data_IF_308630581678
#
_entry.id   IF_308630581678
#
_cell.length_a   1.000
_cell.length_b   1.000
_cell.length_c   1.000
_cell.angle_alpha   90.00
_cell.angle_beta   90.00
_cell.angle_gamma   90.00
#
_symmetry.space_group_name_H-M   'P 1'
#
loop_
_entity.id
_entity.type
_entity.pdbx_description
1 polymer ?
#
# COMPACT_ATOMS: atom_id res chain seq x y z
N UNK A 1 22.46 -39.44 -1.78
CA UNK A 1 20.96 -39.63 -0.88
C UNK A 1 21.52 -38.54 -0.07
N UNK A 2 21.68 -37.89 0.24
CA UNK A 2 21.98 -36.46 1.25
C UNK A 2 20.21 -35.88 1.86
N UNK A 3 19.86 -36.09 3.27
CA UNK A 3 19.09 -35.71 3.44
C UNK A 3 19.21 -34.58 3.33
N UNK A 4 18.66 -33.39 2.44
CA UNK A 4 18.48 -32.58 3.16
C UNK A 4 17.55 -32.01 4.32
N UNK A 5 18.21 -31.77 5.54
CA UNK A 5 17.66 -31.08 6.31
C UNK A 5 17.00 -30.29 5.91
N UNK A 6 15.88 -29.69 5.89
CA UNK A 6 14.88 -28.69 5.41
C UNK A 6 15.16 -28.00 6.74
N UNK A 7 16.33 -26.88 7.25
CA UNK A 7 16.22 -26.10 8.62
C UNK A 7 14.70 -25.67 8.45
N UNK A 8 13.96 -25.61 9.67
CA UNK A 8 13.00 -25.09 10.09
C UNK A 8 12.90 -23.23 9.62
N UNK A 9 12.79 -22.78 9.06
CA UNK A 9 12.55 -21.28 8.49
C UNK A 9 12.51 -20.71 9.83
N UNK A 10 13.43 -19.92 10.52
CA UNK A 10 12.92 -19.43 11.73
C UNK A 10 12.16 -17.97 11.04
N UNK A 11 11.02 -17.91 11.91
CA UNK A 11 9.89 -17.28 11.23
C UNK A 11 10.55 -16.14 11.83
N UNK A 12 10.06 -14.72 10.74
CA UNK A 12 10.49 -13.16 10.72
C UNK A 12 9.24 -12.33 11.29
N UNK A 13 9.86 -11.03 12.08
CA UNK A 13 9.24 -10.18 12.05
C UNK A 13 8.69 -8.82 11.70
N UNK A 14 7.36 -8.94 11.13
CA UNK A 14 7.41 -7.96 10.29
C UNK A 14 6.75 -6.90 11.69
N UNK A 15 7.10 -5.48 11.19
CA UNK A 15 6.72 -4.49 11.65
C UNK A 15 6.03 -3.29 10.28
N UNK A 16 4.88 -2.59 10.49
CA UNK A 16 4.16 -1.90 9.46
C UNK A 16 3.96 -0.54 10.38
N UNK A 17 3.97 0.47 9.97
CA UNK A 17 4.55 1.87 10.87
C UNK A 17 3.59 2.33 9.86
N UNK A 18 2.39 2.85 10.05
CA UNK A 18 1.75 3.94 9.46
C UNK A 18 1.06 5.25 10.59
N UNK A 19 0.77 6.28 10.52
CA UNK A 19 0.57 7.38 10.95
C UNK A 19 -0.12 7.17 12.16
N UNK A 20 -1.43 6.70 11.93
CA UNK A 20 -2.19 6.32 13.36
C UNK A 20 -1.81 5.06 14.54
N UNK A 21 -1.29 3.93 13.63
CA UNK A 21 -1.15 2.65 14.43
C UNK A 21 0.33 2.08 13.93
N UNK A 22 0.44 1.19 14.52
CA UNK A 22 1.89 0.17 14.42
C UNK A 22 1.06 -1.33 14.70
N UNK A 23 1.43 -2.02 13.23
CA UNK A 23 0.99 -3.19 13.92
C UNK A 23 2.54 -4.17 13.73
N UNK A 24 2.77 -4.86 14.46
CA UNK A 24 3.61 -6.06 14.64
C UNK A 24 3.65 -7.31 14.23
N UNK A 25 3.93 -7.93 13.82
CA UNK A 25 3.42 -9.59 13.60
C UNK A 25 4.95 -10.83 13.36
N UNK A 26 4.69 -11.56 14.47
CA UNK A 26 5.49 -12.99 13.86
C UNK A 26 4.87 -13.84 12.53
N UNK A 27 5.94 -13.74 11.56
CA UNK A 27 5.10 -14.77 10.26
C UNK A 27 6.42 -15.32 9.67
N UNK A 28 5.56 -16.80 9.39
CA UNK A 28 6.27 -17.49 8.75
C UNK A 28 6.37 -17.83 7.72
N UNK A 29 7.42 -18.14 6.99
CA UNK A 29 7.68 -18.38 5.68
C UNK A 29 7.08 -18.31 4.46
N UNK A 30 6.09 -18.84 4.82
CA UNK A 30 4.32 -19.17 3.74
C UNK A 30 3.65 -18.04 4.00
N UNK A 31 3.77 -16.72 4.93
CA UNK A 31 3.13 -15.61 5.12
C UNK A 31 2.11 -15.76 6.08
N UNK A 32 2.14 -17.15 7.00
CA UNK A 32 0.95 -17.02 7.86
C UNK A 32 1.27 -16.47 9.19
N UNK A 33 0.31 -15.55 10.12
CA UNK A 33 0.58 -14.77 10.81
C UNK A 33 0.61 -15.67 12.26
N UNK A 34 1.77 -15.91 12.77
CA UNK A 34 1.78 -16.64 14.34
C UNK A 34 1.20 -15.87 15.26
N UNK A 35 1.54 -14.97 15.62
CA UNK A 35 1.06 -13.79 16.58
C UNK A 35 0.91 -12.54 15.90
N UNK A 36 -0.12 -11.55 16.46
CA UNK A 36 0.06 -10.13 16.06
C UNK A 36 0.23 -8.66 17.43
N UNK A 37 0.36 -7.74 17.14
CA UNK A 37 0.11 -7.36 18.14
C UNK A 37 0.35 -5.81 17.55
N UNK A 38 -0.81 -4.80 17.80
CA UNK A 38 -1.12 -3.66 17.71
C UNK A 38 -1.35 -2.38 18.28
N UNK A 39 -0.84 -1.29 18.07
CA UNK A 39 -0.39 -0.23 19.43
C UNK A 39 -0.92 0.94 18.18
N UNK A 40 -1.43 2.16 18.87
CA UNK A 40 -1.29 3.46 19.02
C UNK A 40 0.38 4.06 18.37
N UNK A 41 0.07 4.63 16.68
CA UNK A 41 1.73 5.56 16.36
C UNK A 41 1.99 6.53 17.90
N UNK A 42 2.82 6.27 18.74
CA UNK A 42 3.56 7.52 18.78
C UNK A 42 4.09 9.08 18.38
N UNK A 43 3.07 9.80 18.80
CA UNK A 43 3.41 11.42 18.13
C UNK A 43 4.40 11.60 18.06
N UNK A 44 5.62 11.00 19.21
CA UNK A 44 7.21 11.52 19.49
C UNK A 44 7.90 10.82 18.69
N UNK A 45 8.44 11.12 17.85
CA UNK A 45 9.79 10.37 17.31
C UNK A 45 10.44 8.86 18.03
N UNK A 46 10.93 10.09 19.32
CA UNK A 46 12.04 8.64 19.96
C UNK A 46 11.03 7.92 20.82
N UNK A 47 9.81 7.74 21.04
CA UNK A 47 9.01 7.13 21.82
C UNK A 47 8.72 6.22 20.85
N UNK A 48 8.32 6.76 19.62
CA UNK A 48 8.00 5.36 18.23
C UNK A 48 8.83 4.65 18.58
N UNK A 49 10.24 4.69 18.20
CA UNK A 49 11.12 4.27 18.19
C UNK A 49 11.34 3.66 19.18
N UNK A 50 11.13 3.47 20.26
CA UNK A 50 11.67 2.70 21.43
C UNK A 50 10.31 1.75 21.16
N UNK A 51 8.92 2.25 21.19
CA UNK A 51 8.06 1.26 21.21
C UNK A 51 8.15 0.08 20.02
N UNK A 52 8.84 0.21 18.72
CA UNK A 52 9.65 -0.34 17.56
C UNK A 52 10.54 -1.59 18.38
N UNK A 53 11.50 -1.29 19.10
CA UNK A 53 12.04 -2.07 19.83
C UNK A 53 11.63 -2.85 20.74
N UNK A 54 10.66 -2.29 21.88
CA UNK A 54 10.02 -3.17 22.76
C UNK A 54 9.22 -4.02 22.27
N UNK A 55 8.32 -3.91 21.40
CA UNK A 55 7.31 -4.91 20.05
C UNK A 55 8.15 -5.82 20.11
N UNK A 56 9.49 -5.68 19.27
CA UNK A 56 10.46 -6.84 18.91
C UNK A 56 11.08 -7.53 19.54
N UNK A 57 10.99 -7.12 21.22
CA UNK A 57 12.11 -7.52 22.06
C UNK A 57 11.21 -8.80 22.57
N UNK A 58 9.57 -8.11 22.71
CA UNK A 58 8.36 -8.89 23.09
C UNK A 58 7.80 -10.06 22.75
N UNK A 59 7.90 -10.05 21.17
CA UNK A 59 7.84 -10.59 20.54
C UNK A 59 9.04 -12.04 20.30
N UNK A 60 10.58 -11.44 20.40
CA UNK A 60 11.68 -12.61 20.56
C UNK A 60 11.24 -12.52 22.13
N UNK A 61 11.00 -12.70 22.90
CA UNK A 61 11.17 -13.38 24.51
C UNK A 61 10.06 -14.08 24.80
N UNK A 62 8.76 -13.45 24.15
CA UNK A 62 7.48 -14.84 23.99
C UNK A 62 7.50 -15.65 23.29
N UNK A 63 8.41 -16.01 22.25
CA UNK A 63 8.42 -17.03 21.26
C UNK A 63 9.92 -17.66 21.42
N UNK A 64 11.12 -17.32 22.23
CA UNK A 64 12.54 -18.12 22.61
C UNK A 64 13.47 -17.46 21.32
N UNK A 65 12.64 -16.62 20.28
CA UNK A 65 13.59 -16.03 19.08
C UNK A 65 14.68 -15.81 19.28
N UNK A 66 15.93 -16.53 19.20
CA UNK A 66 17.30 -15.52 19.14
C UNK A 66 18.25 -15.45 18.05
N UNK A 67 17.60 -15.71 16.96
CA UNK A 67 18.30 -15.74 15.33
C UNK A 67 16.83 -15.85 14.62
N UNK A 68 16.36 -14.37 14.21
CA UNK A 68 15.47 -14.25 13.75
C UNK A 68 15.80 -12.64 13.24
N UNK A 69 15.22 -12.32 12.03
CA UNK A 69 15.24 -11.11 11.29
C UNK A 69 14.04 -10.09 11.25
N UNK A 70 14.13 -8.50 11.32
CA UNK A 70 13.15 -7.45 11.33
C UNK A 70 12.82 -6.91 10.23
N UNK A 71 11.60 -7.09 9.87
CA UNK A 71 11.87 -6.25 8.59
C UNK A 71 10.61 -5.11 9.24
N UNK A 72 10.73 -4.03 8.11
CA UNK A 72 9.99 -2.91 8.80
C UNK A 72 9.18 -1.96 7.42
N UNK A 73 8.06 -2.05 7.42
CA UNK A 73 6.95 -1.05 6.53
C UNK A 73 7.21 0.10 7.12
N UNK A 74 7.53 1.23 6.42
CA UNK A 74 7.54 3.11 7.07
C UNK A 74 6.28 4.13 5.90
N UNK A 75 5.40 4.24 6.34
CA UNK A 75 4.89 5.48 5.62
C UNK A 75 5.26 6.39 5.08
N UNK A 76 6.37 6.38 4.09
CA UNK A 76 7.31 7.51 3.61
C UNK A 76 8.47 7.45 2.46
N UNK A 77 8.81 8.15 2.19
CA UNK A 77 10.20 7.69 1.38
C UNK A 77 11.56 6.94 2.30
N UNK A 78 11.60 5.58 1.61
CA UNK A 78 12.48 4.99 2.68
C UNK A 78 14.11 5.12 1.40
N UNK A 79 15.10 4.68 1.44
CA UNK A 79 16.47 4.83 0.37
C UNK A 79 17.34 3.39 0.82
N UNK A 80 17.83 3.12 -0.11
CA UNK A 80 18.22 1.28 -0.12
C UNK A 80 19.22 1.45 1.15
N UNK A 81 19.62 2.38 1.94
CA UNK A 81 20.52 2.05 3.40
C UNK A 81 19.32 2.05 4.20
N UNK A 82 17.71 2.24 3.88
CA UNK A 82 17.02 1.90 5.28
C UNK A 82 17.11 3.37 5.98
N UNK A 83 16.96 4.41 5.52
CA UNK A 83 17.16 5.64 6.05
C UNK A 83 15.44 6.05 5.73
N UNK A 84 14.55 7.06 6.19
CA UNK A 84 13.42 7.56 6.04
C UNK A 84 13.86 8.97 5.94
N UNK A 85 13.70 9.19 4.27
CA UNK A 85 14.44 10.57 3.87
C UNK A 85 12.97 11.52 4.30
N UNK A 86 11.99 11.34 4.24
CA UNK A 86 10.87 11.86 4.82
C UNK A 86 9.63 11.39 4.58
N UNK A 87 9.03 11.17 5.54
CA UNK A 87 7.41 10.66 6.37
C UNK A 87 6.69 11.67 7.20
N UNK A 88 5.73 12.76 6.42
CA UNK A 88 5.20 13.75 7.01
C UNK A 88 4.51 13.41 8.27
N UNK A 89 3.82 11.93 7.97
CA UNK A 89 2.92 11.57 8.98
C UNK A 89 3.67 11.12 10.53
N UNK A 90 4.83 11.05 9.79
CA UNK A 90 5.65 10.53 11.54
C UNK A 90 6.30 11.14 11.73
N UNK A 91 6.83 12.41 11.15
CA UNK A 91 7.51 13.57 11.08
C UNK A 91 9.09 13.58 11.42
N UNK A 92 9.22 12.30 10.10
CA UNK A 92 10.61 11.65 10.43
C UNK A 92 11.20 12.43 8.95
N UNK A 93 12.46 12.89 9.14
CA UNK A 93 13.42 13.42 8.24
C UNK A 93 14.43 13.36 8.22
N UNK A 94 15.69 12.44 7.25
CA UNK A 94 16.83 11.45 7.12
C UNK A 94 16.75 10.80 8.76
N UNK A 95 15.66 9.85 8.73
CA UNK A 95 15.91 9.48 10.02
C UNK A 95 16.91 8.04 9.78
N UNK A 96 17.78 7.66 10.46
CA UNK A 96 18.26 6.25 10.00
C UNK A 96 17.79 5.12 11.04
N UNK A 97 16.34 4.82 10.53
CA UNK A 97 15.78 4.06 10.79
C UNK A 97 16.02 2.48 11.41
N UNK A 98 17.04 2.21 9.83
CA UNK A 98 17.35 0.64 9.83
C UNK A 98 18.62 0.67 11.07
N UNK A 99 19.33 1.84 10.66
CA UNK A 99 20.89 1.60 11.72
C UNK A 99 20.55 1.52 13.47
N UNK A 100 19.69 2.67 14.15
CA UNK A 100 18.78 2.86 14.98
C UNK A 100 18.23 1.39 15.65
N UNK A 101 17.62 0.48 14.50
CA UNK A 101 17.20 -0.63 15.41
C UNK A 101 17.63 -1.39 14.94
N UNK A 102 19.49 -1.96 14.11
CA UNK A 102 20.05 -2.78 13.83
C UNK A 102 20.87 -2.62 15.74
N UNK A 103 21.09 -1.35 16.02
CA UNK A 103 22.17 -1.05 17.33
C UNK A 103 21.06 -1.70 17.99
N UNK A 104 20.23 -1.52 18.53
CA UNK A 104 19.89 -1.64 19.54
C UNK A 104 19.18 -2.74 20.09
N UNK A 105 18.99 -3.82 19.12
CA UNK A 105 17.95 -5.17 18.78
C UNK A 105 18.93 -6.32 19.01
N UNK A 106 20.10 -5.56 17.97
CA UNK A 106 21.72 -6.72 17.55
C UNK A 106 20.69 -7.72 16.64
N UNK A 107 19.73 -7.37 15.89
CA UNK A 107 19.21 -8.42 14.57
C UNK A 107 19.05 -7.37 13.28
N UNK A 108 19.41 -8.23 12.40
CA UNK A 108 19.39 -7.78 10.95
C UNK A 108 18.13 -7.30 10.69
N UNK A 109 18.18 -5.90 10.43
CA UNK A 109 16.90 -5.00 10.07
C UNK A 109 16.85 -5.15 8.70
N UNK A 110 15.64 -5.13 7.89
CA UNK A 110 15.13 -4.34 6.56
C UNK A 110 14.29 -3.18 6.83
N UNK A 111 14.52 -1.82 6.65
CA UNK A 111 13.54 -1.17 6.34
C UNK A 111 13.27 -0.53 4.55
N UNK A 112 11.60 -0.73 4.23
CA UNK A 112 11.25 -0.81 3.04
C UNK A 112 9.77 0.69 3.18
N UNK A 113 9.47 1.37 2.24
CA UNK A 113 8.06 2.03 2.42
C UNK A 113 7.02 0.78 2.19
N UNK A 114 6.22 1.19 2.96
CA UNK A 114 5.13 0.17 3.38
C UNK A 114 4.33 -0.44 1.84
N UNK A 115 3.71 0.85 1.10
CA UNK A 115 3.25 0.31 -0.14
C UNK A 115 3.92 -0.89 -0.94
N UNK A 116 5.47 -0.80 -0.71
CA UNK A 116 6.36 -1.36 -1.42
C UNK A 116 6.47 -3.22 -0.70
N UNK A 117 6.30 -2.78 0.61
CA UNK A 117 6.25 -3.92 1.56
C UNK A 117 5.02 -4.38 1.14
N UNK A 118 3.67 -4.03 1.15
CA UNK A 118 2.88 -4.79 0.75
C UNK A 118 2.42 -5.37 -0.41
N UNK A 119 3.60 -4.63 -1.70
CA UNK A 119 3.61 -4.95 -3.02
C UNK A 119 4.67 -6.43 -2.66
N UNK A 120 5.06 -6.87 -2.47
CA UNK A 120 6.02 -7.83 -2.16
C UNK A 120 5.22 -8.61 -1.36
N UNK A 121 4.62 -8.63 -0.36
CA UNK A 121 3.78 -9.85 0.15
C UNK A 121 2.62 -9.95 -0.60
N UNK A 122 1.71 -9.05 -1.33
CA UNK A 122 0.96 -10.06 -1.78
C UNK A 122 1.73 -10.42 -3.50
N UNK A 123 2.73 -10.24 -3.75
CA UNK A 123 3.82 -10.76 -4.74
C UNK A 123 4.15 -12.49 -4.22
N UNK A 124 4.45 -12.66 -2.88
CA UNK A 124 5.27 -13.90 -2.65
C UNK A 124 3.62 -14.54 -2.50
N UNK A 125 2.69 -14.29 -1.58
CA UNK A 125 1.66 -15.07 -1.04
C UNK A 125 0.37 -14.98 -1.16
N UNK A 126 0.06 -13.36 -1.62
CA UNK A 126 -1.03 -12.90 -2.13
C UNK A 126 -1.48 -13.15 -3.53
N UNK A 127 -1.89 -12.47 -3.70
CA UNK A 127 -3.37 -11.89 -5.09
C UNK A 127 -2.37 -12.37 -6.49
N UNK A 128 -0.46 -11.89 -6.23
CA UNK A 128 0.43 -11.88 -6.93
C UNK A 128 1.13 -12.82 -7.19
N UNK A 129 1.22 -14.36 -6.33
CA UNK A 129 2.04 -15.19 -6.18
C UNK A 129 2.65 -15.94 -7.30
N UNK A 130 1.24 -16.10 -8.37
CA UNK A 130 1.21 -16.88 -9.33
C UNK A 130 1.88 -15.80 -10.70
N UNK A 131 2.19 -14.56 -10.45
CA UNK A 131 2.48 -13.61 -11.42
C UNK A 131 4.05 -13.97 -11.78
N UNK A 132 4.51 -14.93 -12.34
CA UNK A 132 6.19 -15.19 -12.84
C UNK A 132 6.69 -14.21 -13.30
N UNK A 133 5.98 -13.37 -14.18
CA UNK A 133 6.61 -12.20 -14.91
C UNK A 133 6.23 -10.82 -14.27
N UNK A 134 5.88 -10.52 -12.90
CA UNK A 134 5.81 -9.37 -11.78
C UNK A 134 4.40 -8.73 -11.57
N UNK A 135 4.26 -8.25 -10.96
CA UNK A 135 3.16 -7.48 -10.17
C UNK A 135 3.33 -5.88 -10.61
N UNK A 136 2.05 -5.26 -10.14
CA UNK A 136 2.20 -3.98 -9.95
C UNK A 136 1.16 -3.66 -9.03
N UNK A 137 1.58 -3.19 -8.03
CA UNK A 137 0.04 -2.88 -6.96
C UNK A 137 -0.02 -1.45 -6.70
N UNK A 138 -0.37 -1.20 -6.33
CA UNK A 138 -1.44 0.45 -6.00
C UNK A 138 -2.44 0.12 -4.84
N UNK A 139 -2.11 0.65 -3.73
CA UNK A 139 -2.75 0.59 -2.18
C UNK A 139 -3.32 2.05 -2.02
N UNK A 140 -4.94 1.60 -2.28
CA UNK A 140 -5.49 3.10 -2.28
C UNK A 140 -6.55 2.99 -0.97
N UNK A 141 -6.11 4.07 -0.09
CA UNK A 141 -6.28 4.32 1.21
C UNK A 141 -6.84 5.86 1.17
N UNK A 142 -6.10 6.34 2.30
CA UNK A 142 -6.07 8.08 2.62
C UNK A 142 -5.27 8.43 1.42
N UNK A 143 -4.31 8.17 1.03
CA UNK A 143 -3.52 8.53 -0.29
C UNK A 143 -3.60 7.06 -1.35
N UNK A 144 -2.59 7.10 -2.03
CA UNK A 144 -2.29 6.39 -3.09
C UNK A 144 -0.51 5.56 -2.96
N UNK A 145 -0.46 4.47 -2.89
CA UNK A 145 1.06 4.56 -2.83
C UNK A 145 1.28 3.06 -3.80
N UNK A 146 2.61 2.45 -3.82
CA UNK A 146 2.28 1.17 -5.03
C UNK A 146 3.83 0.73 -4.68
N UNK A 147 3.63 -0.52 -5.61
CA UNK A 147 4.99 -1.06 -5.50
C UNK A 147 5.18 -2.04 -6.97
N UNK A 148 6.20 -1.92 -7.44
CA UNK A 148 6.51 -2.92 -8.79
C UNK A 148 7.22 -3.99 -8.42
N UNK A 149 6.89 -5.30 -8.51
CA UNK A 149 7.70 -6.58 -8.49
C UNK A 149 8.35 -6.63 -10.11
N UNK A 150 9.32 -7.02 -10.34
CA UNK A 150 9.70 -7.56 -11.83
C UNK A 150 10.66 -8.50 -11.90
N UNK A 151 10.80 -9.21 -12.75
CA UNK A 151 11.77 -10.58 -12.41
C UNK A 151 12.17 -11.04 -11.01
N UNK A 152 10.91 -11.41 -9.92
CA UNK A 152 10.97 -11.92 -8.60
C UNK A 152 12.14 -10.74 -7.95
N UNK A 153 11.91 -9.72 -8.32
CA UNK A 153 12.44 -8.05 -7.19
C UNK A 153 11.66 -7.01 -6.99
N UNK A 154 11.63 -6.84 -6.12
CA UNK A 154 10.67 -5.93 -5.30
C UNK A 154 11.72 -4.27 -6.46
N UNK A 155 11.20 -3.56 -7.30
CA UNK A 155 11.69 -2.35 -8.14
C UNK A 155 12.12 -1.21 -7.09
N UNK A 156 12.70 -0.96 -6.76
CA UNK A 156 13.36 0.13 -5.30
C UNK A 156 14.12 1.50 -6.26
N UNK A 157 14.78 1.09 -7.74
CA UNK A 157 15.26 2.09 -8.06
C UNK A 157 17.13 2.61 -7.33
N UNK A 158 17.03 3.33 -8.68
CA UNK A 158 18.66 3.80 -8.10
C UNK A 158 18.91 4.12 -6.75
N UNK A 159 18.01 4.60 -6.10
CA UNK A 159 17.90 5.30 -4.61
C UNK A 159 16.89 4.88 -3.28
N UNK A 160 16.12 3.92 -4.14
CA UNK A 160 15.28 3.07 -3.18
C UNK A 160 13.77 4.34 -3.21
N UNK A 161 14.10 4.67 -4.04
CA UNK A 161 12.61 5.80 -4.08
C UNK A 161 11.76 5.85 -5.44
N UNK A 162 11.44 4.67 -5.90
CA UNK A 162 10.68 4.30 -7.31
C UNK A 162 9.26 3.46 -6.68
N UNK A 163 8.47 3.65 -7.06
CA UNK A 163 7.14 3.15 -7.32
C UNK A 163 5.89 4.50 -6.59
N UNK A 164 6.38 5.46 -6.36
CA UNK A 164 5.68 7.00 -6.28
C UNK A 164 4.46 7.12 -7.11
N UNK A 165 3.64 5.55 -7.18
CA UNK A 165 2.50 5.34 -8.63
C UNK A 165 1.53 6.63 -8.19
N UNK A 166 0.96 7.15 -6.92
CA UNK A 166 0.31 7.92 -6.43
C UNK A 166 0.65 9.27 -7.26
N UNK A 167 1.47 9.74 -7.52
CA UNK A 167 2.21 10.91 -7.79
C UNK A 167 2.15 11.33 -9.09
N UNK A 168 2.59 9.93 -9.99
CA UNK A 168 1.96 10.46 -11.39
C UNK A 168 1.01 11.71 -11.71
N UNK A 169 1.66 12.44 -12.43
CA UNK A 169 0.47 13.62 -13.10
C UNK A 169 -0.26 12.71 -14.71
N UNK A 170 -1.55 12.12 -14.44
CA UNK A 170 -2.65 12.46 -14.89
C UNK A 170 -3.67 12.77 -15.67
N UNK A 171 -3.48 14.22 -15.28
CA UNK A 171 -4.85 15.36 -15.49
C UNK A 171 -3.86 16.26 -15.23
N UNK A 172 -2.77 17.41 -16.29
CA UNK A 172 -2.71 18.31 -16.02
C UNK A 172 -3.45 19.48 -15.42
N UNK A 173 -3.13 20.46 -14.47
CA UNK A 173 -3.75 21.80 -13.91
C UNK A 173 -4.89 21.19 -13.34
N UNK A 174 -5.21 19.48 -12.90
CA UNK A 174 -6.28 19.07 -12.05
C UNK A 174 -6.08 19.55 -10.69
N UNK A 175 -6.44 18.87 -9.97
CA UNK A 175 -6.56 18.98 -8.24
C UNK A 175 -5.22 19.23 -7.56
N UNK A 176 -5.09 20.43 -6.43
CA UNK A 176 -3.82 20.08 -5.87
C UNK A 176 -3.86 18.96 -5.17
N UNK A 177 -2.47 18.10 -5.08
CA UNK A 177 -1.64 17.38 -4.25
C UNK A 177 -1.05 17.61 -3.41
N UNK A 178 -0.82 16.92 -1.67
CA UNK A 178 -0.19 17.30 -0.99
C UNK A 178 1.02 16.87 -0.86
N UNK A 179 1.87 16.59 -2.43
CA UNK A 179 3.18 16.39 -2.57
C UNK A 179 3.59 17.95 -3.32
N UNK A 180 2.23 19.19 -3.47
CA UNK A 180 3.11 20.04 -4.28
C UNK A 180 2.40 20.08 -5.65
N UNK A 181 2.52 18.82 -6.31
CA UNK A 181 1.69 18.79 -7.74
C UNK A 181 0.53 19.48 -8.09
N UNK A 182 -0.15 19.27 -9.51
CA UNK A 182 -1.29 19.26 -9.53
C UNK A 182 -1.26 18.16 -10.53
N UNK A 183 -2.89 17.24 -10.72
CA UNK A 183 -3.36 16.19 -11.36
C UNK A 183 -2.62 14.94 -10.97
N UNK A 184 -2.10 14.39 -9.71
CA UNK A 184 -1.31 13.30 -9.46
C UNK A 184 -2.79 12.65 -9.27
N UNK A 185 -2.38 11.00 -9.44
CA UNK A 185 -3.53 10.17 -9.27
C UNK A 185 -4.03 9.90 -7.97
N UNK A 186 -3.01 10.25 -6.85
CA UNK A 186 -3.88 10.12 -5.57
C UNK A 186 -4.77 11.09 -5.46
N UNK A 187 -4.20 12.60 -6.30
CA UNK A 187 -5.74 13.66 -5.71
C UNK A 187 -6.94 13.57 -6.70
N UNK A 188 -6.94 12.54 -7.79
CA UNK A 188 -8.07 12.16 -8.15
C UNK A 188 -8.83 10.73 -8.07
N UNK A 189 -7.86 9.97 -6.88
CA UNK A 189 -8.80 8.41 -7.33
C UNK A 189 -8.51 8.07 -5.47
N UNK A 190 -7.37 8.72 -4.90
CA UNK A 190 -7.59 8.38 -3.15
C UNK A 190 -8.69 8.27 -2.20
N UNK A 191 -9.20 7.81 -0.93
CA UNK A 191 -10.57 7.99 -0.08
C UNK A 191 -10.70 9.60 0.13
N UNK A 192 -8.98 9.96 0.25
CA UNK A 192 -9.37 11.82 0.64
C UNK A 192 -9.76 11.91 -0.57
N UNK A 193 -9.46 12.26 -2.29
CA UNK A 193 -9.90 12.92 -3.61
C UNK A 193 -11.63 12.11 -3.32
N UNK A 194 -12.12 11.48 -3.44
CA UNK A 194 -13.54 10.91 -2.98
C UNK A 194 -14.22 11.57 -1.87
N UNK A 195 -14.00 11.61 -0.93
CA UNK A 195 -14.17 12.60 0.15
C UNK A 195 -14.45 14.14 -0.19
N UNK A 196 -13.37 14.80 -0.89
CA UNK A 196 -13.42 16.25 -1.35
C UNK A 196 -14.16 16.28 -2.91
N UNK A 197 -13.98 15.04 -3.70
CA UNK A 197 -15.34 15.13 -4.88
C UNK A 197 -16.54 15.24 -4.25
N UNK A 198 -16.87 14.71 -3.27
CA UNK A 198 -18.52 14.75 -2.81
C UNK A 198 -18.83 16.11 -2.05
N UNK A 199 -18.09 16.57 -1.07
CA UNK A 199 -18.03 17.82 -0.85
C UNK A 199 -17.87 19.02 -1.94
N UNK A 200 -17.54 18.95 -2.98
CA UNK A 200 -17.41 19.85 -3.67
C UNK A 200 -18.95 19.57 -4.83
N UNK A 201 -18.87 18.52 -4.75
CA UNK A 201 -20.55 18.45 -5.72
C UNK A 201 -21.47 18.79 -4.86
N UNK A 202 -21.77 18.20 -3.33
CA UNK A 202 -22.51 19.01 -2.57
C UNK A 202 -22.61 20.18 -2.63
N UNK A 203 -21.54 21.17 -2.52
CA UNK A 203 -21.11 22.54 -2.47
C UNK A 203 -21.76 23.27 -3.77
N UNK A 204 -21.78 22.53 -4.82
CA UNK A 204 -22.19 22.81 -5.92
C UNK A 204 -23.65 22.74 -6.53
N UNK A 205 -24.19 21.59 -5.63
CA UNK A 205 -25.83 21.24 -5.58
C UNK A 205 -25.92 20.14 -6.84
N UNK A 206 -24.53 19.39 -7.50
CA UNK A 206 -24.71 18.80 -8.85
C UNK A 206 -25.41 17.21 -8.69
N UNK A 207 -25.61 16.85 -7.34
CA UNK A 207 -25.85 15.56 -6.68
C UNK A 207 -26.88 15.50 -7.43
N UNK A 208 -27.45 14.39 -7.32
CA UNK A 208 -29.47 13.84 -8.19
C UNK A 208 -30.19 14.14 -6.72
N UNK A 209 -30.98 14.92 -6.94
CA UNK A 209 -32.20 15.16 -5.82
C UNK A 209 -32.26 13.61 -5.03
N UNK A 210 -32.55 14.16 -3.62
CA UNK A 210 -32.57 12.81 -2.86
C UNK A 210 -31.11 12.27 -2.67
N UNK A 211 -30.05 12.34 -2.75
CA UNK A 211 -28.74 11.77 -2.44
C UNK A 211 -28.70 12.26 -0.98
N UNK A 212 -28.44 11.22 -0.02
CA UNK A 212 -28.04 11.31 0.90
C UNK A 212 -27.00 11.97 1.84
N UNK A 213 -25.93 12.24 0.76
CA UNK A 213 -24.43 12.97 0.87
C UNK A 213 -24.61 14.25 1.38
N UNK A 214 -26.22 15.08 0.69
CA UNK A 214 -26.85 16.23 1.17
C UNK A 214 -27.00 16.49 3.01
N UNK A 215 -26.92 15.49 3.61
CA UNK A 215 -27.13 15.59 4.96
C UNK A 215 -26.04 14.47 5.93
N UNK A 216 -25.01 14.98 5.29
CA UNK A 216 -23.53 14.39 5.72
C UNK A 216 -22.78 15.60 6.51
N UNK A 217 -22.36 15.73 7.15
CA UNK A 217 -21.43 17.12 7.78
C UNK A 217 -19.90 15.89 6.93
N UNK A 218 -18.98 17.06 7.11
CA UNK A 218 -17.63 16.38 6.70
C UNK A 218 -17.40 15.27 6.26
N UNK A 219 -18.26 15.29 4.96
CA UNK A 219 -17.82 14.17 3.91
C UNK A 219 -16.66 13.51 4.08
N UNK A 220 -16.43 11.84 4.28
CA UNK A 220 -14.86 10.76 3.95
C UNK A 220 -15.35 10.09 3.04
N UNK A 221 -13.89 9.76 2.20
CA UNK A 221 -14.34 8.20 1.27
C UNK A 221 -15.24 7.49 1.54
N UNK A 222 -15.53 6.77 3.23
CA UNK A 222 -15.85 6.28 4.01
C UNK A 222 -17.26 6.24 3.47
N UNK A 223 -17.66 7.59 4.10
CA UNK A 223 -19.31 7.49 3.86
C UNK A 223 -20.04 7.82 2.41
N UNK A 224 -18.49 7.86 1.62
CA UNK A 224 -19.37 7.92 0.47
C UNK A 224 -19.58 6.40 -0.16
N UNK A 225 -18.69 5.51 0.39
CA UNK A 225 -18.77 4.17 -0.17
C UNK A 225 -19.66 3.41 0.71
N UNK A 226 -19.96 3.45 1.59
CA UNK A 226 -21.13 3.47 2.56
C UNK A 226 -22.23 3.36 2.23
N UNK A 227 -22.27 4.73 1.21
CA UNK A 227 -23.83 5.54 1.31
C UNK A 227 -23.71 5.18 -0.74
N UNK A 228 -23.08 5.09 -1.68
CA UNK A 228 -22.86 3.90 -3.13
C UNK A 228 -23.44 2.61 -2.88
N UNK A 229 -22.88 2.07 -1.78
CA UNK A 229 -22.95 0.60 -1.18
C UNK A 229 -24.66 0.36 -0.91
N UNK A 230 -24.50 1.65 -0.57
CA UNK A 230 -26.47 1.66 0.13
C UNK A 230 -27.83 1.66 -1.04
N UNK A 231 -26.92 2.16 -2.36
CA UNK A 231 -27.63 2.12 -3.59
C UNK A 231 -27.79 4.00 -4.17
N UNK A 232 -27.33 5.07 -3.04
CA UNK A 232 -27.29 6.38 -3.25
C UNK A 232 -26.25 6.53 -5.01
N UNK A 233 -27.71 7.10 -5.53
CA UNK A 233 -26.51 7.60 -6.98
C UNK A 233 -25.70 8.85 -7.17
N UNK A 234 -26.05 9.71 -6.19
CA UNK A 234 -25.01 10.80 -6.40
C UNK A 234 -23.35 10.70 -5.49
N UNK A 235 -23.76 9.47 -4.70
CA UNK A 235 -22.14 8.36 -4.72
C UNK A 235 -21.66 7.51 -4.99
N UNK A 236 -22.62 6.84 -6.00
CA UNK A 236 -22.29 6.03 -6.75
C UNK A 236 -21.48 6.63 -8.22
N UNK A 237 -21.91 8.15 -8.81
CA UNK A 237 -21.39 9.44 -9.45
C UNK A 237 -20.10 9.40 -9.27
N UNK A 238 -19.32 9.75 -7.94
CA UNK A 238 -18.21 9.81 -7.11
C UNK A 238 -17.77 8.55 -7.53
N UNK A 239 -18.06 7.29 -6.56
CA UNK A 239 -17.18 6.53 -7.06
C UNK A 239 -16.68 5.77 -8.09
N UNK A 240 -17.76 6.44 -9.25
CA UNK A 240 -17.35 5.95 -10.85
C UNK A 240 -16.60 6.66 -10.91
N UNK A 241 -16.00 7.96 -10.95
CA UNK A 241 -15.58 8.94 -11.77
C UNK A 241 -14.15 8.94 -11.17
N UNK A 242 -13.91 8.32 -9.63
CA UNK A 242 -12.72 8.18 -9.27
C UNK A 242 -12.42 6.72 -9.86
N UNK A 243 -12.83 6.06 -9.73
CA UNK A 243 -12.55 4.31 -10.69
C UNK A 243 -11.97 4.89 -11.64
N UNK A 244 -12.80 5.81 -12.67
CA UNK A 244 -11.99 6.21 -13.79
C UNK A 244 -11.39 6.38 -13.66
N UNK A 245 -10.59 7.70 -12.72
CA UNK A 245 -9.53 8.13 -12.63
C UNK A 245 -8.11 7.35 -12.54
N UNK A 246 -8.82 5.84 -12.03
CA UNK A 246 -7.75 5.18 -11.15
C UNK A 246 -7.40 3.88 -12.61
N UNK A 247 -8.31 3.93 -13.03
CA UNK A 247 -8.13 3.09 -14.31
C UNK A 247 -7.46 4.08 -15.76
N UNK A 248 -7.57 4.95 -15.78
CA UNK A 248 -6.14 6.00 -16.47
C UNK A 248 -4.86 5.70 -15.96
N UNK A 249 -4.52 5.95 -14.69
CA UNK A 249 -3.48 5.95 -13.70
C UNK A 249 -2.96 4.23 -14.34
N UNK A 250 -3.99 2.93 -14.04
CA UNK A 250 -3.15 1.66 -14.17
C UNK A 250 -2.93 1.37 -15.79
N UNK A 251 -3.80 2.20 -16.54
CA UNK A 251 -3.49 2.39 -18.32
C UNK A 251 -2.03 2.68 -18.23
N UNK A 252 -1.35 3.78 -18.09
CA UNK A 252 -0.48 4.70 -18.00
C UNK A 252 0.74 3.93 -17.60
N UNK A 253 0.74 3.00 -16.12
CA UNK A 253 1.77 2.69 -15.22
C UNK A 253 1.92 1.15 -16.21
N UNK A 254 0.81 0.30 -16.84
CA UNK A 254 0.69 -0.95 -17.38
C UNK A 254 1.19 -0.66 -19.17
N UNK A 255 0.86 0.68 -19.96
CA UNK A 255 1.93 0.93 -20.79
C UNK A 255 3.13 1.09 -20.74
N UNK A 256 3.68 1.18 -19.60
CA UNK A 256 5.04 1.80 -18.98
C UNK A 256 5.75 0.69 -18.57
N UNK A 257 5.03 -0.61 -17.67
CA UNK A 257 5.85 -1.10 -16.79
C UNK A 257 5.52 -3.20 -17.47
N UNK A 258 4.98 -3.11 -18.17
CA UNK A 258 4.09 -4.17 -18.63
C UNK A 258 4.39 -5.43 -17.82
N UNK A 259 3.59 -5.07 -16.65
CA UNK A 259 3.00 -6.15 -15.16
C UNK A 259 2.30 -7.54 -15.95
N UNK A 260 2.11 -9.03 -15.24
CA UNK A 260 1.87 -9.63 -15.53
C UNK A 260 0.25 -9.45 -14.73
N UNK A 261 0.63 -8.78 -13.84
CA UNK A 261 -0.98 -8.64 -12.65
C UNK A 261 -1.19 -7.02 -12.63
N UNK A 262 -1.99 -6.46 -12.04
CA UNK A 262 -2.50 -4.91 -11.71
C UNK A 262 -2.98 -5.27 -10.34
N UNK A 263 -2.62 -4.90 -9.44
CA UNK A 263 -3.02 -5.58 -7.73
C UNK A 263 -3.78 -4.07 -6.99
N UNK A 264 -4.66 -4.19 -6.80
CA UNK A 264 -5.30 -3.33 -6.36
C UNK A 264 -5.70 -3.28 -4.65
N UNK A 265 -5.34 -2.89 -3.60
CA UNK A 265 -5.26 -2.79 -1.94
C UNK A 265 -5.48 -1.80 -1.31
N UNK A 266 -5.89 -1.56 -0.13
CA UNK A 266 -5.90 -0.36 0.76
C UNK A 266 -7.73 -0.35 0.96
N UNK A 267 -7.86 0.61 1.66
CA UNK A 267 -9.20 0.52 2.56
C UNK A 267 -10.64 1.14 1.04
N UNK A 268 -10.15 2.01 0.53
CA UNK A 268 -10.70 1.88 -1.06
C UNK A 268 -11.68 0.95 -1.50
N UNK A 269 -10.96 -0.23 -1.04
CA UNK A 269 -10.91 -1.41 -2.55
C UNK A 269 -12.60 -2.16 -1.43
N UNK A 270 -13.07 -1.39 -0.15
CA UNK A 270 -14.12 -2.11 -0.18
C UNK A 270 -15.14 -1.75 -0.33
N UNK A 271 -15.19 -0.54 -1.90
CA UNK A 271 -16.25 -0.43 -2.58
C UNK A 271 -16.54 -1.61 -3.39
N UNK A 272 -15.31 -1.97 -3.89
CA UNK A 272 -15.69 -3.16 -4.37
C UNK A 272 -15.76 -3.16 -6.11
N UNK A 273 -16.82 -3.83 -6.69
CA UNK A 273 -17.30 -3.33 -7.61
C UNK A 273 -17.68 -2.19 -8.26
N UNK A 274 -18.47 -1.53 -7.54
CA UNK A 274 -17.88 0.50 -8.06
C UNK A 274 -16.56 1.31 -7.94
N UNK A 275 -15.81 0.64 -7.51
CA UNK A 275 -14.31 0.82 -8.05
C UNK A 275 -13.87 0.64 -8.95
N UNK A 276 -14.13 -0.42 -8.76
CA UNK A 276 -12.96 -1.34 -9.67
C UNK A 276 -13.53 -1.70 -11.29
N UNK A 277 -14.90 -1.78 -11.43
CA UNK A 277 -15.44 -1.59 -12.82
C UNK A 277 -15.34 -0.62 -13.65
N UNK A 278 -15.44 0.25 -13.15
CA UNK A 278 -15.05 1.66 -13.89
C UNK A 278 -13.39 1.82 -13.95
N UNK A 279 -12.90 1.23 -13.42
CA UNK A 279 -11.30 1.33 -13.31
C UNK A 279 -11.05 0.62 -14.63
N UNK A 280 -11.50 -0.43 -14.36
CA UNK A 280 -11.03 -1.57 -15.55
C UNK A 280 -11.58 -1.37 -16.53
N UNK A 281 -13.16 -0.67 -17.15
CA UNK A 281 -13.48 -0.55 -18.09
C UNK A 281 -12.47 0.96 -18.96
N UNK A 282 -12.11 1.67 -17.72
CA UNK A 282 -11.18 3.32 -18.56
C UNK A 282 -9.99 2.90 -18.59
N UNK A 283 -9.50 1.68 -18.15
CA UNK A 283 -7.71 0.76 -18.20
C UNK A 283 -8.40 0.37 -19.68
N UNK A 284 -9.23 -0.32 -19.64
CA UNK A 284 -8.95 -0.95 -21.35
C UNK A 284 -9.14 -0.23 -22.84
N UNK A 285 -10.03 0.69 -21.61
CA UNK A 285 -10.09 1.99 -23.28
C UNK A 285 -9.00 2.51 -23.98
N UNK A 286 -8.07 2.71 -22.77
CA UNK A 286 -6.33 3.50 -22.97
C UNK A 286 -5.22 2.62 -23.18
N UNK A 287 -6.01 1.27 -23.12
CA UNK A 287 -4.61 0.28 -23.25
C UNK A 287 -3.96 0.30 -24.97
N UNK A 288 -2.70 0.19 -25.01
CA UNK A 288 -2.28 0.64 -26.46
C UNK A 288 -2.20 -0.80 -26.91
N UNK A 289 -2.86 -1.21 -28.34
CA UNK A 289 -2.35 -1.92 -28.68
C UNK A 289 -3.16 -3.25 -28.26
N UNK A 290 -4.65 -3.04 -27.46
CA UNK A 290 -5.14 -4.09 -26.76
C UNK A 290 -5.45 -5.64 -27.27
N UNK A 291 -5.58 -5.35 -28.33
CA UNK A 291 -5.88 -6.82 -29.24
C UNK A 291 -4.84 -7.07 -29.63
N UNK A 292 -3.54 -7.08 -29.52
CA UNK A 292 -2.36 -7.57 -29.60
C UNK A 292 -1.77 -8.01 -28.30
N UNK A 293 -1.74 -7.75 -27.35
CA UNK A 293 -1.54 -8.23 -26.17
C UNK A 293 -1.91 -8.92 -25.22
N UNK A 294 -1.17 -9.80 -24.46
CA UNK A 294 -2.30 -10.18 -23.21
C UNK A 294 -2.28 -8.98 -22.53
N UNK A 295 -3.45 -8.80 -22.04
CA UNK A 295 -4.11 -7.66 -21.13
C UNK A 295 -4.26 -8.13 -19.86
N UNK A 296 -3.35 -7.64 -18.74
CA UNK A 296 -2.80 -7.68 -17.51
C UNK A 296 -4.43 -7.62 -16.84
N UNK A 297 -4.89 -8.68 -15.60
CA UNK A 297 -6.19 -8.48 -14.93
C UNK A 297 -5.32 -7.53 -14.08
N UNK A 298 -6.61 -6.62 -13.50
CA UNK A 298 -6.89 -6.34 -12.39
C UNK A 298 -7.62 -6.70 -11.17
N UNK A 299 -7.31 -7.03 -10.27
CA UNK A 299 -7.52 -7.49 -9.02
C UNK A 299 -7.67 -7.06 -7.63
N UNK A 300 -8.62 -6.96 -6.93
CA UNK A 300 -7.78 -7.12 -5.58
C UNK A 300 -7.19 -8.10 -4.92
N UNK A 301 -6.47 -6.95 -3.92
CA UNK A 301 -5.19 -7.46 -2.73
C UNK A 301 -6.28 -8.56 -2.17
N UNK A 302 -5.66 -9.58 -1.56
CA UNK A 302 -5.82 -10.62 -0.96
C UNK A 302 -5.54 -10.72 0.88
N UNK A 303 -4.60 -10.34 0.88
CA UNK A 303 -3.77 -9.93 2.36
C UNK A 303 -4.50 -9.11 2.92
N UNK A 304 -5.32 -8.06 2.24
CA UNK A 304 -6.00 -6.86 3.05
C UNK A 304 -5.66 -6.09 3.84
N UNK A 305 -5.43 -5.73 4.91
CA UNK A 305 -4.74 -5.17 6.58
C UNK A 305 -3.20 -5.26 6.64
N UNK A 306 -2.97 -6.85 6.14
CA UNK A 306 -1.99 -7.33 7.04
C UNK A 306 -0.52 -7.38 5.29
N UNK A 307 -1.21 -7.12 4.61
CA UNK A 307 -0.29 -7.12 3.08
C UNK A 307 0.87 -6.42 3.81
N UNK A 308 0.98 -4.85 4.37
CA UNK A 308 2.31 -4.70 5.00
C UNK A 308 3.03 -5.20 5.54
N UNK A 309 2.94 -5.55 6.48
CA UNK A 309 3.49 -6.51 8.03
C UNK A 309 3.31 -7.84 7.69
N UNK A 310 2.94 -8.40 6.36
CA UNK A 310 3.31 -9.70 5.87
C UNK A 310 4.90 -9.60 5.41
N UNK A 311 4.91 -8.48 3.96
CA UNK A 311 5.50 -8.17 2.97
C UNK A 311 6.76 -7.71 4.02
N UNK A 312 6.97 -6.73 4.91
CA UNK A 312 8.19 -6.31 5.77
C UNK A 312 8.21 -7.73 6.63
N UNK A 313 8.06 -8.65 6.92
CA UNK A 313 8.79 -9.95 7.15
C UNK A 313 9.17 -10.66 6.55
N UNK A 314 8.62 -11.04 5.54
CA UNK A 314 9.11 -11.81 4.11
C UNK A 314 10.31 -10.97 3.46
N UNK A 315 10.52 -9.50 3.40
CA UNK A 315 11.74 -8.96 3.11
C UNK A 315 12.75 -9.21 4.22
N UNK A 316 12.27 -8.96 5.60
CA UNK A 316 13.15 -9.00 6.50
C UNK A 316 14.37 -10.59 6.86
N UNK A 317 13.31 -11.48 5.70
CA UNK A 317 13.38 -12.91 6.23
C UNK A 317 14.23 -12.93 4.85
N UNK A 318 14.95 -12.11 4.06
CA UNK A 318 15.06 -12.24 2.52
C UNK A 318 15.21 -12.92 1.54
N UNK A 319 13.45 -12.81 1.36
CA UNK A 319 12.84 -13.73 0.56
C UNK A 319 13.18 -12.53 -0.59
N UNK A 320 13.71 -13.07 -1.51
CA UNK A 320 13.82 -12.90 -2.58
C UNK A 320 13.83 -11.51 -3.03
N UNK A 321 14.32 -10.68 -2.40
CA UNK A 321 14.14 -8.93 -2.45
C UNK A 321 15.42 -8.55 -3.73
#
# INVERSE_FOLDING_TARGET
MADDEVADAVPAIGLDIGGTKIVAALVDRDGAILVERRVETPVDGERRTAELIALVDGLCKEHDLHTTTVGVGAAGLVDLEGVVRYAPNLDWRDYPLRRLLESELGLPVRVENDAAAAAWGEYVVGAGRDAAGGALMLTVGTGVGGGLVTEGRLARGAHGLAAEFGHIIIAEGGPRCPCGNRGCLEALSSGTAIGRAAREAVAARTLPEGSVLYDVDDLSGTDVTVAAQAGDAGAHAVLTEAGRWLGVGIASLVNSLDPEVVIVGGGVIDAGALLLEPATEAYHERLVAREHRSVPPVVAASLGDHAGVIGAALLGAGARS
#
